data_IF_674808276439
#
_entry.id   IF_674808276439
#
_cell.length_a   1.000
_cell.length_b   1.000
_cell.length_c   1.000
_cell.angle_alpha   90.00
_cell.angle_beta   90.00
_cell.angle_gamma   90.00
#
_symmetry.space_group_name_H-M   'P 1'
#
loop_
_entity.id
_entity.type
_entity.pdbx_description
1 polymer ?
#
# COMPACT_ATOMS: atom_id res chain seq x y z
N UNK A 1 -29.90 -7.26 7.22
CA UNK A 1 -28.26 -8.00 7.47
C UNK A 1 -27.91 -8.07 8.90
N UNK A 2 -27.88 -9.85 9.28
CA UNK A 2 -27.08 -10.38 10.52
C UNK A 2 -26.51 -10.06 11.05
N UNK A 3 -25.69 -10.42 11.99
CA UNK A 3 -24.24 -10.42 12.39
C UNK A 3 -24.02 -11.13 12.11
N UNK A 4 -23.80 -12.31 11.18
CA UNK A 4 -23.12 -13.60 10.65
C UNK A 4 -23.04 -12.26 9.27
N UNK A 5 -23.82 -11.74 8.32
CA UNK A 5 -23.65 -10.49 7.46
C UNK A 5 -22.48 -9.89 7.56
N UNK A 6 -22.16 -9.08 8.42
CA UNK A 6 -21.53 -8.46 8.94
C UNK A 6 -20.29 -8.58 8.98
N UNK A 7 -19.84 -9.53 9.71
CA UNK A 7 -18.86 -11.00 9.71
C UNK A 7 -18.01 -10.83 8.48
N UNK A 8 -19.19 -11.46 7.55
CA UNK A 8 -18.55 -11.50 6.25
C UNK A 8 -17.33 -10.43 5.60
N UNK A 9 -18.53 -9.63 5.41
CA UNK A 9 -18.22 -7.73 5.23
C UNK A 9 -16.78 -7.38 5.68
N UNK A 10 -16.64 -7.77 7.48
CA UNK A 10 -15.56 -7.02 7.94
C UNK A 10 -14.05 -7.80 7.25
N UNK A 11 -14.65 -9.77 7.31
CA UNK A 11 -13.70 -10.73 7.22
C UNK A 11 -13.32 -10.45 5.65
N UNK A 12 -14.30 -10.05 4.48
CA UNK A 12 -13.57 -9.94 3.07
C UNK A 12 -12.98 -8.29 3.09
N UNK A 13 -13.15 -7.57 4.19
CA UNK A 13 -12.57 -6.30 3.75
C UNK A 13 -11.06 -6.01 4.58
N UNK A 14 -11.34 -6.74 5.72
CA UNK A 14 -9.66 -7.11 5.98
C UNK A 14 -8.95 -8.33 5.33
N UNK A 15 -9.64 -9.00 4.81
CA UNK A 15 -8.92 -10.07 4.06
C UNK A 15 -8.14 -8.93 2.47
N UNK A 16 -8.89 -8.32 2.14
CA UNK A 16 -8.33 -7.44 1.18
C UNK A 16 -7.14 -6.83 1.14
N UNK A 17 -6.83 -6.21 2.24
CA UNK A 17 -6.45 -5.42 3.26
C UNK A 17 -5.26 -5.89 3.54
N UNK A 18 -5.04 -7.22 3.64
CA UNK A 18 -4.25 -7.93 4.02
C UNK A 18 -3.47 -8.74 2.76
N UNK A 19 -4.19 -8.96 1.54
CA UNK A 19 -3.53 -9.60 0.25
C UNK A 19 -3.08 -8.17 -0.61
N UNK A 20 -4.17 -7.04 -0.08
CA UNK A 20 -3.36 -5.83 -1.24
C UNK A 20 -1.72 -5.46 -0.66
N UNK A 21 -1.70 -5.63 0.72
CA UNK A 21 -0.69 -5.34 1.27
C UNK A 21 0.72 -6.42 1.34
N UNK A 22 0.22 -7.56 0.82
CA UNK A 22 1.07 -8.32 0.49
C UNK A 22 1.11 -8.19 -0.99
N UNK A 23 1.02 -8.24 -1.84
CA UNK A 23 0.80 -7.73 -3.26
C UNK A 23 1.92 -6.88 -3.33
N UNK A 24 1.31 -5.40 -2.93
CA UNK A 24 2.06 -4.38 -2.88
C UNK A 24 3.66 -4.38 -2.67
N UNK A 25 3.95 -5.46 -1.56
CA UNK A 25 5.13 -5.81 -1.28
C UNK A 25 6.10 -6.53 -2.63
N UNK A 26 5.17 -7.94 -2.95
CA UNK A 26 6.09 -8.48 -4.01
C UNK A 26 5.95 -7.70 -4.95
N UNK A 27 4.99 -7.07 -5.64
CA UNK A 27 5.00 -6.53 -6.62
C UNK A 27 6.45 -5.03 -6.53
N UNK A 28 6.75 -4.54 -5.63
CA UNK A 28 7.81 -3.60 -5.56
C UNK A 28 8.83 -4.24 -5.43
N UNK A 29 9.36 -5.81 -4.66
CA UNK A 29 10.40 -6.34 -5.04
C UNK A 29 10.48 -6.69 -6.39
N UNK A 30 9.65 -7.45 -6.71
CA UNK A 30 9.93 -7.88 -8.29
C UNK A 30 10.32 -6.11 -9.33
N UNK A 31 9.90 -5.54 -9.10
CA UNK A 31 10.55 -3.71 -9.75
C UNK A 31 11.82 -4.04 -9.34
N UNK A 32 12.51 -4.02 -8.19
CA UNK A 32 13.96 -3.98 -7.86
C UNK A 32 14.87 -5.10 -8.64
N UNK A 33 13.84 -6.01 -8.81
CA UNK A 33 14.83 -6.84 -9.66
C UNK A 33 14.85 -6.74 -11.36
N UNK A 34 13.70 -6.20 -11.10
CA UNK A 34 13.60 -5.49 -12.97
C UNK A 34 13.17 -6.82 -13.78
N UNK A 35 12.24 -7.36 -12.95
CA UNK A 35 11.12 -7.95 -13.51
C UNK A 35 9.84 -7.87 -14.07
N UNK A 36 9.36 -6.49 -13.47
CA UNK A 36 7.97 -5.79 -13.85
C UNK A 36 8.36 -4.21 -13.23
N UNK A 37 7.87 -3.93 -14.20
CA UNK A 37 8.37 -1.98 -14.59
C UNK A 37 9.36 -1.72 -13.87
N UNK A 38 10.91 -2.51 -13.92
CA UNK A 38 11.61 -2.17 -13.72
C UNK A 38 12.39 -1.13 -13.55
N UNK A 39 12.46 -0.58 -14.88
CA UNK A 39 12.87 0.86 -15.74
C UNK A 39 11.98 2.17 -15.09
N UNK A 40 10.52 1.98 -15.01
CA UNK A 40 9.57 2.99 -14.03
C UNK A 40 10.52 3.02 -12.82
N UNK A 41 10.61 1.99 -12.32
CA UNK A 41 10.65 1.80 -10.72
C UNK A 41 12.20 2.78 -10.14
N UNK A 42 13.42 2.72 -11.28
CA UNK A 42 14.61 2.99 -11.48
C UNK A 42 14.25 4.54 -11.28
N UNK A 43 13.80 5.07 -12.09
CA UNK A 43 13.40 6.49 -12.63
C UNK A 43 12.78 7.28 -11.51
N UNK A 44 11.74 6.47 -11.01
CA UNK A 44 11.25 6.46 -9.68
C UNK A 44 12.04 7.29 -8.13
N UNK A 45 13.08 6.42 -8.55
CA UNK A 45 13.87 6.17 -7.25
C UNK A 45 15.26 7.63 -7.51
N UNK A 46 15.29 7.74 -8.98
CA UNK A 46 16.05 8.83 -9.76
C UNK A 46 15.45 10.08 -9.28
N UNK A 47 14.01 9.82 -9.47
CA UNK A 47 13.22 11.32 -9.20
C UNK A 47 13.25 11.44 -7.67
N UNK A 48 12.92 10.50 -6.82
CA UNK A 48 13.02 11.24 -5.15
C UNK A 48 11.77 11.63 -4.59
N UNK A 49 10.78 11.62 -5.45
CA UNK A 49 9.42 12.52 -5.21
C UNK A 49 8.39 11.61 -5.60
N UNK A 50 7.11 11.90 -4.75
CA UNK A 50 5.62 11.44 -5.19
C UNK A 50 5.20 11.79 -6.51
N UNK A 51 4.49 11.44 -7.39
CA UNK A 51 4.02 11.59 -8.58
C UNK A 51 2.56 12.38 -8.45
N UNK A 52 1.73 12.79 -7.19
CA UNK A 52 0.28 12.99 -6.80
C UNK A 52 -0.51 11.88 -6.39
N UNK A 53 -1.33 12.19 -5.40
CA UNK A 53 -1.81 11.51 -4.96
C UNK A 53 -2.61 10.63 -6.72
N UNK A 54 -3.20 11.53 -6.94
CA UNK A 54 -4.52 10.99 -8.22
C UNK A 54 -3.63 10.42 -9.11
N UNK A 55 -2.19 10.36 -9.58
CA UNK A 55 -1.07 9.45 -10.36
C UNK A 55 -1.08 8.45 -9.78
N UNK A 56 -0.61 8.17 -8.21
CA UNK A 56 -0.61 6.91 -7.14
C UNK A 56 -1.62 5.80 -7.77
N UNK A 57 -3.06 6.49 -7.06
CA UNK A 57 -4.20 6.04 -6.99
C UNK A 57 -4.70 5.23 -8.55
N UNK A 58 -4.38 5.91 -9.79
CA UNK A 58 -4.70 5.41 -11.04
C UNK A 58 -3.47 4.03 -11.14
N UNK A 59 -2.15 3.91 -10.95
CA UNK A 59 -0.94 3.40 -11.06
C UNK A 59 -1.05 1.91 -9.36
N UNK A 60 -2.15 2.08 -8.64
CA UNK A 60 -2.98 0.97 -7.73
C UNK A 60 -4.04 0.29 -8.33
N UNK A 61 -5.02 1.47 -8.67
CA UNK A 61 -6.74 0.80 -9.01
C UNK A 61 -6.43 -0.12 -10.27
N UNK A 62 -5.85 0.68 -11.05
CA UNK A 62 -5.70 0.30 -12.42
C UNK A 62 -5.27 -1.70 -12.79
N UNK A 63 -4.16 -1.60 -12.31
CA UNK A 63 -4.05 -3.44 -12.08
C UNK A 63 -4.31 -3.83 -11.02
N UNK A 64 -4.72 -3.48 -10.31
CA UNK A 64 -5.46 -4.33 -9.08
C UNK A 64 -7.28 -5.01 -9.71
N UNK A 65 -7.57 -3.98 -10.44
CA UNK A 65 -9.16 -4.04 -10.61
C UNK A 65 -9.55 -5.46 -11.11
N UNK A 66 -8.94 -6.05 -12.02
CA UNK A 66 -9.33 -7.06 -12.55
C UNK A 66 -8.71 -8.10 -11.24
N UNK A 67 -7.85 -8.54 -10.15
CA UNK A 67 -7.50 -8.95 -9.03
C UNK A 67 -8.62 -8.71 -8.13
N UNK A 68 -9.23 -7.20 -7.83
CA UNK A 68 -10.04 -7.47 -6.47
C UNK A 68 -11.91 -8.06 -7.13
N UNK A 69 -11.87 -7.32 -8.25
CA UNK A 69 -12.70 -8.43 -9.06
C UNK A 69 -13.07 -9.82 -9.25
N UNK A 70 -12.18 -10.58 -9.83
CA UNK A 70 -11.74 -11.78 -9.20
C UNK A 70 -11.72 -12.67 -8.23
N UNK A 71 -11.51 -12.07 -6.81
CA UNK A 71 -11.63 -12.34 -5.82
C UNK A 71 -12.97 -12.03 -5.31
N UNK A 72 -13.65 -11.41 -5.44
CA UNK A 72 -15.02 -10.52 -5.36
C UNK A 72 -15.78 -12.25 -5.62
N UNK A 73 -15.47 -12.37 -7.17
CA UNK A 73 -16.28 -13.16 -7.61
C UNK A 73 -15.96 -14.84 -7.34
N UNK A 74 -14.90 -15.29 -7.08
CA UNK A 74 -14.79 -16.41 -6.32
C UNK A 74 -15.19 -16.55 -4.99
N UNK A 75 -15.68 -15.34 -4.30
CA UNK A 75 -16.31 -15.67 -3.24
C UNK A 75 -17.78 -15.76 -3.29
N UNK A 76 -18.12 -14.94 -4.22
CA UNK A 76 -19.86 -15.37 -4.47
C UNK A 76 -19.80 -16.37 -5.33
N UNK A 77 -19.28 -16.82 -6.13
CA UNK A 77 -19.54 -17.72 -6.96
C UNK A 77 -19.49 -18.82 -6.68
N UNK A 78 -18.17 -19.12 -6.63
CA UNK A 78 -17.69 -20.74 -5.83
C UNK A 78 -18.52 -20.88 -4.47
N UNK A 79 -18.23 -19.86 -3.50
CA UNK A 79 -18.59 -20.14 -2.10
C UNK A 79 -20.09 -19.22 -1.85
N UNK A 80 -21.14 -19.00 -2.61
CA UNK A 80 -21.99 -18.30 -2.45
C UNK A 80 -22.05 -17.53 -1.27
N UNK A 81 -20.98 -16.92 -1.18
CA UNK A 81 -20.42 -15.45 0.47
C UNK A 81 -20.80 -14.15 -0.40
N UNK A 82 -22.02 -13.52 -0.59
CA UNK A 82 -22.03 -12.78 -0.87
C UNK A 82 -21.54 -11.17 -0.43
N UNK A 83 -22.06 -11.40 1.06
CA UNK A 83 -21.09 -10.43 1.85
C UNK A 83 -20.09 -10.27 1.94
N UNK A 84 -19.33 -11.80 1.66
CA UNK A 84 -17.65 -11.05 1.84
C UNK A 84 -17.19 -10.86 0.41
N UNK A 85 -17.53 -11.17 -0.54
CA UNK A 85 -17.30 -10.87 -2.12
C UNK A 85 -17.51 -9.16 -1.98
N UNK A 86 -18.70 -8.52 -1.01
CA UNK A 86 -18.79 -7.21 -1.00
C UNK A 86 -17.89 -6.51 -0.17
N UNK A 87 -17.38 -7.30 0.80
CA UNK A 87 -16.46 -7.02 1.79
C UNK A 87 -15.02 -6.83 1.34
N UNK A 88 -14.83 -7.79 0.05
CA UNK A 88 -13.76 -8.34 -0.26
C UNK A 88 -13.52 -6.73 -1.36
N UNK A 89 -14.25 -6.40 -2.27
CA UNK A 89 -14.14 -5.68 -3.07
C UNK A 89 -14.38 -4.08 -2.86
N UNK A 90 -14.82 -3.42 -1.77
CA UNK A 90 -14.72 -2.41 -0.49
C UNK A 90 -13.38 -2.63 -0.21
N UNK A 91 -12.92 -3.99 0.43
CA UNK A 91 -11.74 -3.31 0.80
C UNK A 91 -10.33 -3.61 0.09
N UNK A 92 -10.58 -3.99 -0.75
CA UNK A 92 -9.28 -3.45 -2.02
C UNK A 92 -9.50 -2.55 -2.47
N UNK A 93 -10.86 -1.58 -2.93
CA UNK A 93 -10.52 -0.16 -3.02
C UNK A 93 -10.13 0.83 -1.99
N UNK A 94 -10.59 0.49 -0.90
CA UNK A 94 -9.77 1.11 0.03
C UNK A 94 -8.55 0.59 0.50
N UNK A 95 -8.00 -0.01 0.14
CA UNK A 95 -6.78 -0.45 -0.06
C UNK A 95 -5.58 0.00 -0.47
N UNK A 96 -5.99 0.54 -2.03
CA UNK A 96 -5.68 1.05 -3.18
C UNK A 96 -5.63 2.79 -2.85
N UNK A 97 -6.65 2.91 -2.16
CA UNK A 97 -6.58 4.71 -1.74
C UNK A 97 -5.72 4.65 -0.59
N UNK A 98 -5.26 3.87 0.25
CA UNK A 98 -4.99 3.96 1.42
C UNK A 98 -3.34 4.22 0.73
N UNK A 99 -3.18 2.33 0.07
CA UNK A 99 -1.48 2.53 -0.37
C UNK A 99 -1.11 4.08 -1.45
N UNK A 100 -2.10 4.35 -2.25
CA UNK A 100 -1.58 5.47 -3.22
C UNK A 100 -1.44 6.84 -1.52
N UNK A 101 -2.32 6.74 -0.55
CA UNK A 101 -1.69 8.29 -0.25
C UNK A 101 -0.68 7.76 0.97
N UNK A 102 -0.66 6.56 1.48
CA UNK A 102 0.52 6.50 2.09
C UNK A 102 2.04 6.39 0.91
N UNK A 103 2.13 6.14 0.15
CA UNK A 103 3.28 6.36 -0.70
C UNK A 103 3.20 8.00 -0.70
N UNK A 104 2.08 8.30 -1.27
CA UNK A 104 2.75 9.94 -1.41
C UNK A 104 2.91 10.87 -0.35
N UNK A 105 2.33 10.22 0.99
CA UNK A 105 2.52 11.28 2.00
C UNK A 105 4.41 10.85 2.41
N UNK A 106 4.49 9.38 2.14
CA UNK A 106 6.37 9.11 2.63
C UNK A 106 7.14 9.98 1.89
N UNK A 107 6.96 10.42 0.35
CA UNK A 107 7.76 11.24 -0.19
C UNK A 107 7.20 12.72 0.17
N UNK A 108 6.32 13.17 0.85
CA UNK A 108 6.41 14.56 0.93
C UNK A 108 6.74 15.19 2.72
N UNK A 109 6.01 14.23 3.06
CA UNK A 109 5.51 14.44 5.18
C UNK A 109 6.16 13.01 5.52
N UNK A 110 7.22 12.58 5.59
CA UNK A 110 7.22 10.95 6.15
C UNK A 110 6.75 11.05 7.55
N UNK A 111 7.00 12.37 8.19
CA UNK A 111 6.88 12.60 9.61
C UNK A 111 5.33 12.50 10.13
N UNK A 112 4.41 12.18 8.99
CA UNK A 112 2.93 11.91 8.89
C UNK A 112 2.55 10.28 9.08
N UNK A 113 3.69 9.61 8.39
CA UNK A 113 3.29 8.06 8.67
C UNK A 113 3.04 7.73 10.24
N UNK A 114 1.50 8.36 10.65
CA UNK A 114 2.00 7.62 11.92
C UNK A 114 1.56 6.50 12.42
N UNK A 115 1.07 5.41 11.16
CA UNK A 115 0.44 4.03 11.50
C UNK A 115 1.59 3.06 11.51
N UNK A 116 3.29 3.57 11.42
CA UNK A 116 4.38 3.26 11.85
C UNK A 116 5.39 3.72 12.42
N UNK A 117 5.87 2.39 12.90
CA UNK A 117 7.31 3.38 13.75
C UNK A 117 8.08 4.11 13.01
N UNK A 118 8.53 3.50 11.76
CA UNK A 118 9.04 4.05 10.48
C UNK A 118 8.59 4.71 9.47
N UNK A 119 8.44 5.52 8.63
CA UNK A 119 8.40 5.48 7.12
C UNK A 119 8.70 4.93 6.22
N UNK A 120 8.92 3.72 6.21
CA UNK A 120 9.75 2.50 5.64
C UNK A 120 10.29 2.62 4.64
N UNK A 121 9.09 3.35 3.57
CA UNK A 121 9.03 3.49 1.95
C UNK A 121 10.43 4.62 1.79
N UNK A 122 9.42 6.12 2.90
CA UNK A 122 11.04 6.84 3.05
C UNK A 122 12.02 6.64 3.07
N UNK A 123 12.39 5.56 4.14
CA UNK A 123 13.72 5.26 4.52
C UNK A 123 14.37 4.45 2.93
N UNK A 124 13.88 3.50 2.47
CA UNK A 124 13.94 2.74 1.31
C UNK A 124 14.07 3.76 0.62
N UNK A 125 13.81 4.91 0.06
CA UNK A 125 14.48 5.97 -0.85
C UNK A 125 15.85 7.00 -0.60
N UNK A 126 15.47 7.10 0.99
CA UNK A 126 16.87 8.27 1.08
C UNK A 126 18.25 7.55 1.43
N UNK A 127 17.67 6.25 2.10
CA UNK A 127 19.10 5.34 1.73
C UNK A 127 19.27 4.38 0.95
N UNK A 128 19.12 4.60 -0.33
CA UNK A 128 18.52 3.80 -1.39
C UNK A 128 18.89 2.57 -1.39
N UNK A 129 17.65 1.69 -0.76
CA UNK A 129 17.72 0.44 0.26
C UNK A 129 17.24 -0.65 -1.11
N UNK A 130 18.30 -0.66 -2.11
CA UNK A 130 18.13 -1.77 -3.53
C UNK A 130 17.32 -3.37 -2.50
N UNK A 131 17.66 -3.54 -1.44
CA UNK A 131 16.97 -4.87 -1.16
C UNK A 131 16.99 -5.02 0.25
N UNK A 132 16.13 -3.94 0.76
CA UNK A 132 15.48 -3.99 1.76
C UNK A 132 14.23 -2.80 1.97
N UNK A 133 13.56 -3.03 3.08
CA UNK A 133 12.01 -2.39 3.37
C UNK A 133 11.48 -1.53 2.13
N UNK A 134 10.92 -2.76 1.57
CA UNK A 134 9.87 -3.05 0.29
C UNK A 134 8.48 -2.55 0.46
N UNK A 135 7.68 -2.75 2.02
CA UNK A 135 7.38 -2.03 2.14
C UNK A 135 6.57 -1.08 1.88
N UNK A 136 5.47 -0.21 1.34
CA UNK A 136 4.91 1.02 1.10
C UNK A 136 3.85 1.29 2.49
N UNK A 137 2.49 0.61 2.25
CA UNK A 137 1.44 1.00 3.16
C UNK A 137 2.28 0.14 4.46
N UNK A 138 2.68 -0.45 4.76
CA UNK A 138 2.94 -1.42 5.99
C UNK A 138 4.32 -1.89 6.18
N UNK A 139 5.28 -2.07 7.44
CA UNK A 139 6.15 -3.03 7.08
C UNK A 139 6.33 -4.25 7.48
N UNK A 140 5.40 -4.64 7.57
CA UNK A 140 4.84 -5.94 8.38
C UNK A 140 5.49 -7.06 7.56
N UNK A 141 5.66 -6.84 6.30
CA UNK A 141 5.96 -7.93 5.05
C UNK A 141 7.44 -8.34 5.09
N UNK A 142 7.76 -6.74 5.34
CA UNK A 142 9.59 -6.85 5.53
C UNK A 142 9.74 -7.66 6.98
N UNK A 143 9.63 -7.52 7.86
CA UNK A 143 9.72 -8.35 8.79
C UNK A 143 9.05 -9.84 8.77
N UNK A 144 8.16 -10.27 7.99
CA UNK A 144 8.10 -11.34 7.92
C UNK A 144 9.24 -12.42 6.86
N UNK A 145 9.39 -11.47 5.91
CA UNK A 145 10.73 -11.60 5.07
C UNK A 145 11.66 -11.79 5.26
N UNK A 146 12.03 -11.52 6.31
CA UNK A 146 13.47 -10.32 6.64
C UNK A 146 14.03 -9.58 5.77
N UNK A 147 13.44 -8.60 5.48
CA UNK A 147 14.56 -7.51 4.57
C UNK A 147 13.99 -6.44 5.05
N UNK A 148 13.34 -6.54 6.39
CA UNK A 148 13.52 -5.16 7.68
C UNK A 148 14.53 -4.55 7.62
N UNK A 149 15.16 -3.29 7.12
CA UNK A 149 17.02 -2.83 7.93
C UNK A 149 16.54 -1.46 8.29
N UNK A 150 16.62 -1.39 9.77
CA UNK A 150 16.55 -0.88 10.83
C UNK A 150 17.41 0.56 10.66
N UNK A 151 16.93 1.69 10.07
CA UNK A 151 17.84 2.99 10.47
C UNK A 151 17.14 3.92 11.94
N UNK A 152 18.26 4.48 12.11
CA UNK A 152 17.98 5.90 13.03
C UNK A 152 17.30 6.89 12.42
N UNK A 153 15.99 7.40 12.30
CA UNK A 153 15.13 8.18 11.55
C UNK A 153 14.51 8.38 12.92
N UNK A 154 14.54 10.12 13.44
CA UNK A 154 13.80 10.50 14.04
C UNK A 154 12.77 11.39 13.73
N UNK A 155 11.67 11.27 14.05
CA UNK A 155 10.45 11.93 13.52
C UNK A 155 10.49 13.28 13.52
N UNK A 156 10.17 14.10 12.64
CA UNK A 156 10.40 15.83 12.80
C UNK A 156 9.64 16.40 13.55
N UNK A 157 9.48 17.03 14.33
CA UNK A 157 8.65 17.98 15.42
C UNK A 157 8.63 19.49 15.54
N UNK A 158 7.39 20.16 15.56
CA UNK A 158 6.37 19.82 15.97
C UNK A 158 5.69 18.84 14.52
N UNK A 159 4.67 17.82 14.61
CA UNK A 159 3.79 17.44 13.55
C UNK A 159 2.70 18.37 13.20
N UNK A 160 2.84 19.15 11.74
CA UNK A 160 1.90 19.63 11.49
C UNK A 160 0.61 18.76 11.08
N UNK A 161 -0.53 18.14 11.43
CA UNK A 161 -1.86 17.63 11.23
C UNK A 161 -2.12 18.23 9.84
N UNK A 162 -2.09 19.88 9.56
CA UNK A 162 -2.62 20.77 8.40
C UNK A 162 -1.98 19.50 7.08
N UNK A 163 -0.80 19.44 7.18
CA UNK A 163 -0.18 19.03 6.20
C UNK A 163 -0.76 17.55 5.50
N UNK A 164 -1.69 16.71 5.96
CA UNK A 164 -2.39 15.29 6.14
C UNK A 164 -3.26 15.87 4.45
N UNK A 165 -3.81 17.57 4.52
CA UNK A 165 -4.44 17.79 3.39
C UNK A 165 -3.26 18.65 2.32
N UNK A 166 -1.64 18.51 2.37
CA UNK A 166 -1.27 19.63 1.41
C UNK A 166 -0.48 18.75 0.89
N UNK A 167 -0.26 17.39 1.03
CA UNK A 167 0.23 16.46 -0.07
C UNK A 167 -0.49 16.97 -1.79
N UNK A 168 -0.06 16.86 -2.96
CA UNK A 168 0.58 16.66 -4.20
C UNK A 168 -1.11 15.91 -4.71
N UNK A 169 -2.10 16.65 -4.61
CA UNK A 169 -3.43 16.08 -5.18
C UNK A 169 -3.31 15.87 -6.68
N UNK A 170 -2.32 16.34 -7.43
CA UNK A 170 -2.24 15.96 -9.17
C UNK A 170 -1.32 16.27 -9.70
#
# INVERSE_FOLDING_TARGET
MSLSDWLFVLGGFVGAFLVGSFAEYVVHRLMHKRILLGQVHVDHHAEGYGQGFAKELKDYIVPSLPFIIGMALIAWLAFNLVWLAIGTAIGGVCYCLFAAYAHQVQHEFPELCCWMVRPVHHIHHAHKMWHHNFGIAFDIWDRVFFTYKKVDWKRPQPIRLRRFFQIKWI
#
